data_IF_350089748221
#
_entry.id   IF_350089748221
#
_cell.length_a   1.000
_cell.length_b   1.000
_cell.length_c   1.000
_cell.angle_alpha   90.00
_cell.angle_beta   90.00
_cell.angle_gamma   90.00
#
_symmetry.space_group_name_H-M   'P 1'
#
loop_
_entity.id
_entity.type
_entity.pdbx_description
1 polymer ?
#
# COMPACT_ATOMS: atom_id res chain seq x y z
N UNK A 1 12.54 -46.32 -37.00
CA UNK A 1 11.98 -45.50 -36.16
C UNK A 1 12.73 -45.57 -34.90
N UNK A 2 13.88 -45.24 -34.07
CA UNK A 2 14.39 -45.54 -32.78
C UNK A 2 14.42 -44.11 -31.85
N UNK A 3 13.53 -43.61 -31.53
CA UNK A 3 12.92 -42.74 -29.98
C UNK A 3 14.22 -43.14 -29.46
N UNK A 4 15.39 -42.29 -29.08
CA UNK A 4 16.77 -43.00 -28.19
C UNK A 4 16.52 -42.26 -27.21
N UNK A 5 16.61 -43.66 -25.88
CA UNK A 5 16.27 -43.21 -24.82
C UNK A 5 17.03 -42.09 -23.98
N UNK A 6 17.91 -41.54 -24.41
CA UNK A 6 18.52 -40.54 -24.01
C UNK A 6 18.16 -39.35 -24.37
N UNK A 7 17.14 -39.24 -25.83
CA UNK A 7 16.52 -38.41 -25.96
C UNK A 7 15.18 -37.94 -25.04
N UNK A 8 14.65 -39.08 -24.94
CA UNK A 8 13.13 -39.00 -23.81
C UNK A 8 13.60 -38.45 -22.17
N UNK A 9 14.91 -38.90 -22.33
CA UNK A 9 15.65 -38.64 -20.48
C UNK A 9 15.42 -37.49 -20.37
N UNK A 10 16.34 -36.14 -21.55
CA UNK A 10 16.65 -34.95 -21.86
C UNK A 10 15.29 -34.12 -22.09
N UNK A 11 14.44 -34.63 -22.37
CA UNK A 11 12.92 -33.89 -22.79
C UNK A 11 12.24 -34.27 -21.19
N UNK A 12 12.16 -35.33 -20.66
CA UNK A 12 11.65 -35.36 -19.10
C UNK A 12 12.34 -33.99 -18.38
N UNK A 13 13.61 -33.89 -18.31
CA UNK A 13 14.23 -32.99 -17.44
C UNK A 13 14.02 -31.52 -17.98
N UNK A 14 13.98 -31.41 -18.85
CA UNK A 14 13.73 -30.23 -19.16
C UNK A 14 12.23 -29.40 -19.40
N UNK A 15 11.51 -30.47 -19.07
CA UNK A 15 9.49 -30.32 -18.39
C UNK A 15 9.84 -29.82 -16.80
N UNK A 16 10.70 -31.18 -16.31
CA UNK A 16 10.41 -30.38 -14.96
C UNK A 16 11.19 -29.28 -14.29
N UNK A 17 12.06 -29.01 -15.79
CA UNK A 17 12.70 -27.68 -14.92
C UNK A 17 12.03 -26.80 -15.04
N UNK A 18 11.07 -26.59 -16.22
CA UNK A 18 10.10 -25.49 -16.80
C UNK A 18 9.03 -25.25 -15.36
N UNK A 19 8.38 -27.34 -14.87
CA UNK A 19 7.74 -26.92 -14.35
C UNK A 19 8.05 -26.02 -12.45
N UNK A 20 9.12 -26.47 -12.49
CA UNK A 20 9.83 -26.18 -11.34
C UNK A 20 10.10 -24.60 -11.06
N UNK A 21 10.21 -23.70 -12.12
CA UNK A 21 10.51 -22.66 -12.59
C UNK A 21 8.95 -22.02 -13.05
N UNK A 22 8.29 -22.64 -13.33
CA UNK A 22 6.73 -22.11 -13.02
C UNK A 22 6.28 -21.95 -11.25
N UNK A 23 6.57 -22.92 -10.99
CA UNK A 23 5.77 -22.87 -9.60
C UNK A 23 6.79 -22.18 -8.71
N UNK A 24 8.32 -22.09 -9.00
CA UNK A 24 8.78 -20.44 -8.15
C UNK A 24 8.20 -18.89 -8.38
N UNK A 25 7.93 -19.29 -9.85
CA UNK A 25 7.44 -17.82 -10.35
C UNK A 25 6.00 -17.58 -9.20
N UNK A 26 5.45 -18.28 -9.42
CA UNK A 26 3.67 -18.12 -9.10
C UNK A 26 4.29 -17.67 -6.97
N UNK A 27 5.28 -18.65 -6.59
CA UNK A 27 5.24 -18.71 -5.14
C UNK A 27 6.14 -16.83 -4.82
N UNK A 28 6.66 -17.11 -5.66
CA UNK A 28 7.14 -15.49 -5.87
C UNK A 28 6.01 -14.16 -5.66
N UNK A 29 5.42 -14.79 -7.38
CA UNK A 29 4.17 -13.52 -7.40
C UNK A 29 3.35 -13.38 -6.13
N UNK A 30 2.56 -14.52 -5.23
CA UNK A 30 2.21 -14.26 -4.42
C UNK A 30 2.96 -13.45 -3.40
N UNK A 31 4.03 -14.35 -3.00
CA UNK A 31 5.03 -13.69 -1.54
C UNK A 31 4.66 -12.13 -1.94
N UNK A 32 4.98 -11.49 -3.29
CA UNK A 32 5.54 -10.11 -3.68
C UNK A 32 3.72 -9.60 -3.43
N UNK A 33 3.11 -10.18 -3.80
CA UNK A 33 1.32 -9.60 -3.59
C UNK A 33 0.68 -9.45 -1.84
N UNK A 34 1.55 -10.14 -1.14
CA UNK A 34 1.15 -10.43 0.37
C UNK A 34 1.46 -9.30 0.97
N UNK A 35 3.22 -9.27 0.17
CA UNK A 35 3.98 -8.02 0.94
C UNK A 35 3.54 -7.01 0.74
N UNK A 36 3.04 -5.88 -0.59
CA UNK A 36 2.50 -5.32 -1.18
C UNK A 36 1.23 -5.00 -0.06
N UNK A 37 0.04 -5.69 -0.03
CA UNK A 37 -0.60 -5.96 0.92
C UNK A 37 -0.65 -5.62 2.01
N UNK A 38 0.17 -5.98 3.08
CA UNK A 38 0.99 -5.63 4.47
C UNK A 38 1.10 -4.48 3.78
N UNK A 39 1.84 -3.85 3.44
CA UNK A 39 2.81 -2.34 3.40
C UNK A 39 1.63 -1.63 2.99
N UNK A 40 0.84 -1.69 2.42
CA UNK A 40 -0.49 -1.18 2.51
C UNK A 40 -1.31 -0.99 3.79
N UNK A 41 -1.44 -1.83 4.13
CA UNK A 41 -2.06 -1.78 5.43
C UNK A 41 -1.75 -1.44 6.41
N UNK A 42 -0.20 -1.27 6.38
CA UNK A 42 0.91 -0.55 7.73
C UNK A 42 0.60 0.90 7.52
N UNK A 43 1.24 1.15 5.92
CA UNK A 43 0.82 2.75 5.61
C UNK A 43 -0.44 3.31 5.98
N UNK A 44 -1.76 2.83 5.85
CA UNK A 44 -2.93 2.82 6.48
C UNK A 44 -2.58 2.99 7.92
N UNK A 45 -2.61 2.01 8.26
CA UNK A 45 -2.18 2.47 9.88
C UNK A 45 -1.71 3.28 10.36
N UNK A 46 -0.88 3.64 9.91
CA UNK A 46 0.32 5.14 10.30
C UNK A 46 -0.12 6.10 10.28
N UNK A 47 -0.79 6.51 8.75
CA UNK A 47 -1.58 7.63 8.27
C UNK A 47 -2.84 7.87 9.24
N UNK A 48 -3.86 7.13 9.71
CA UNK A 48 -4.88 6.67 10.29
C UNK A 48 -4.16 7.23 11.89
N UNK A 49 -3.18 6.87 12.63
CA UNK A 49 -2.31 6.88 13.46
C UNK A 49 -2.46 8.65 13.96
N UNK A 50 -1.30 9.15 12.35
CA UNK A 50 -1.34 10.53 12.57
C UNK A 50 -2.51 11.45 12.47
N UNK A 51 -3.50 10.93 12.03
CA UNK A 51 -5.28 11.60 12.14
C UNK A 51 -5.38 11.79 13.61
N UNK A 52 -5.38 10.47 14.18
CA UNK A 52 -6.34 11.10 15.26
C UNK A 52 -5.10 11.45 16.19
N UNK A 53 -3.71 11.16 15.84
CA UNK A 53 -2.78 12.21 17.46
C UNK A 53 -3.22 13.71 16.91
N UNK A 54 -3.31 13.87 15.06
CA UNK A 54 -3.37 15.19 15.13
C UNK A 54 -5.13 16.09 15.35
N UNK A 55 -5.80 15.34 15.67
CA UNK A 55 -7.20 15.33 16.07
C UNK A 55 -6.73 15.90 17.76
N UNK A 56 -6.75 14.36 18.41
CA UNK A 56 -6.50 15.07 19.54
C UNK A 56 -5.88 16.03 20.04
N UNK A 57 -4.64 16.21 19.08
CA UNK A 57 -3.86 17.58 19.59
C UNK A 57 -4.55 18.78 19.41
N UNK A 58 -5.48 18.85 18.47
CA UNK A 58 -6.50 19.75 17.99
C UNK A 58 -7.65 20.26 18.67
N UNK A 59 -7.96 19.40 19.66
CA UNK A 59 -9.50 19.29 20.79
C UNK A 59 -8.59 19.86 21.78
N UNK A 60 -9.70 20.85 22.16
CA UNK A 60 -9.44 21.77 23.43
C UNK A 60 -10.56 21.85 24.18
N UNK A 61 -10.54 22.15 25.41
CA UNK A 61 -11.97 22.17 26.75
C UNK A 61 -12.98 22.68 26.47
N UNK A 62 -13.20 23.31 24.92
CA UNK A 62 -14.05 24.20 24.63
C UNK A 62 -14.25 23.98 23.09
N UNK A 63 -13.71 23.01 22.68
CA UNK A 63 -13.63 22.81 21.16
C UNK A 63 -12.44 22.27 20.37
N UNK A 64 -13.10 22.22 18.77
CA UNK A 64 -12.12 21.83 17.58
C UNK A 64 -11.73 22.95 17.20
N UNK A 65 -9.96 23.05 16.83
CA UNK A 65 -9.14 24.26 15.98
C UNK A 65 -8.99 23.87 14.96
N UNK A 66 -9.54 24.05 13.81
CA UNK A 66 -9.41 23.72 12.69
C UNK A 66 -8.10 23.97 12.00
N UNK A 67 -7.90 25.29 12.40
CA UNK A 67 -6.16 26.03 11.90
C UNK A 67 -5.01 25.26 12.60
N UNK A 68 -5.42 24.38 14.02
CA UNK A 68 -4.28 23.26 14.47
C UNK A 68 -4.06 22.03 13.58
N UNK A 69 -5.18 22.02 13.56
CA UNK A 69 -5.60 20.14 13.10
C UNK A 69 -4.79 20.73 12.03
N UNK A 70 -5.32 21.33 10.87
CA UNK A 70 -4.17 21.32 9.52
C UNK A 70 -3.27 21.74 9.29
N UNK A 71 -2.09 22.52 10.62
CA UNK A 71 -0.77 22.89 10.38
C UNK A 71 -0.06 21.63 10.90
N UNK A 72 -0.88 20.11 11.94
CA UNK A 72 -0.68 19.06 12.31
C UNK A 72 -0.64 18.30 11.02
N UNK A 73 -1.44 18.12 10.44
CA UNK A 73 -1.76 17.46 9.10
C UNK A 73 -0.41 17.51 8.06
N UNK A 74 -0.40 19.40 7.63
CA UNK A 74 0.48 19.63 6.95
C UNK A 74 1.97 18.98 7.52
N UNK A 75 2.48 19.09 8.73
CA UNK A 75 3.61 18.40 9.60
C UNK A 75 3.38 17.21 9.46
N UNK A 76 2.68 16.37 9.34
CA UNK A 76 2.55 15.02 9.43
C UNK A 76 2.91 14.35 7.48
N UNK A 77 2.13 15.37 6.77
CA UNK A 77 2.27 15.04 5.62
C UNK A 77 3.64 15.06 4.91
N UNK A 78 4.39 16.39 5.53
CA UNK A 78 6.01 16.69 5.35
C UNK A 78 7.13 15.32 5.78
N UNK A 79 6.28 14.83 6.49
CA UNK A 79 7.17 13.44 7.01
C UNK A 79 6.59 12.10 6.19
N UNK A 80 5.96 12.41 5.52
CA UNK A 80 5.52 11.10 4.60
C UNK A 80 6.59 11.51 3.32
N UNK A 81 6.98 10.01 2.93
CA UNK A 81 8.32 10.02 1.40
C UNK A 81 6.84 10.46 0.37
N UNK A 82 7.50 11.02 -0.86
CA UNK A 82 6.62 11.06 -1.55
C UNK A 82 6.52 10.12 -2.81
N UNK A 83 7.40 9.35 -2.57
CA UNK A 83 7.87 7.77 -3.67
C UNK A 83 7.70 6.62 -2.68
N UNK A 84 7.00 5.61 -3.19
CA UNK A 84 7.03 4.24 -2.83
C UNK A 84 5.53 3.90 -2.17
N UNK A 85 5.45 2.32 -1.38
CA UNK A 85 3.99 2.16 -0.78
C UNK A 85 3.96 3.56 0.26
N UNK A 86 4.66 3.93 1.26
CA UNK A 86 4.58 4.99 1.60
C UNK A 86 3.61 6.24 1.48
N UNK A 87 4.06 6.53 0.28
CA UNK A 87 3.41 7.71 -0.55
C UNK A 87 1.50 7.73 -1.02
N UNK A 88 1.23 6.64 -0.28
CA UNK A 88 -0.47 6.24 -0.08
C UNK A 88 -0.77 6.98 1.34
N UNK A 89 0.02 6.95 2.30
CA UNK A 89 -0.30 8.31 3.47
C UNK A 89 -0.61 9.46 3.17
N UNK A 90 -0.32 10.32 1.82
CA UNK A 90 -0.67 11.26 1.59
C UNK A 90 -2.18 11.18 1.33
N UNK A 91 -2.24 10.17 0.70
CA UNK A 91 -3.93 9.93 0.50
C UNK A 91 -5.02 9.92 1.21
N UNK A 92 -4.03 9.11 2.62
CA UNK A 92 -4.66 8.44 3.63
C UNK A 92 -5.45 10.02 4.64
N UNK A 93 -4.28 11.18 4.67
CA UNK A 93 -4.09 11.68 5.23
C UNK A 93 -4.97 13.10 4.63
N UNK A 94 -5.13 13.04 3.43
CA UNK A 94 -5.99 14.08 2.73
C UNK A 94 -7.12 13.26 2.81
N UNK A 95 -7.84 12.57 2.36
CA UNK A 95 -9.34 11.62 2.67
C UNK A 95 -9.69 11.77 4.17
N UNK A 96 -8.82 11.42 5.10
CA UNK A 96 -9.24 11.60 6.40
C UNK A 96 -9.29 12.86 7.19
N UNK A 97 -8.86 13.81 6.91
CA UNK A 97 -9.04 15.02 6.83
C UNK A 97 -9.96 16.18 6.18
N UNK A 98 -10.32 15.36 4.97
CA UNK A 98 -11.39 16.08 4.34
C UNK A 98 -12.75 15.89 5.22
N UNK A 99 -12.76 13.87 5.70
CA UNK A 99 -13.61 13.68 6.13
C UNK A 99 -14.01 14.44 7.89
N UNK A 100 -12.87 14.66 8.37
CA UNK A 100 -13.14 15.28 9.77
C UNK A 100 -13.41 16.62 9.81
N UNK A 101 -13.14 17.10 8.40
CA UNK A 101 -13.07 19.11 8.25
C UNK A 101 -14.98 19.27 7.92
N UNK A 102 -15.55 17.78 7.62
CA UNK A 102 -16.99 17.76 6.92
C UNK A 102 -17.16 18.01 5.90
N UNK A 103 -16.32 18.01 5.07
CA UNK A 103 -16.00 18.47 3.55
C UNK A 103 -15.77 16.58 2.43
N UNK A 104 -17.18 16.62 2.53
CA UNK A 104 -17.77 15.63 1.82
C UNK A 104 -17.09 15.32 0.61
N UNK A 105 -15.97 14.20 0.43
CA UNK A 105 -15.42 14.43 -1.15
C UNK A 105 -16.45 13.88 -2.20
N UNK A 106 -16.63 15.15 -3.06
CA UNK A 106 -17.21 15.93 -4.00
C UNK A 106 -16.57 15.18 -5.28
N UNK A 107 -17.14 13.97 -5.65
CA UNK A 107 -17.31 13.72 -6.63
C UNK A 107 -16.55 14.16 -7.71
N UNK A 108 -15.19 14.25 -7.83
CA UNK A 108 -14.02 14.51 -8.56
C UNK A 108 -14.07 13.71 -9.79
N UNK A 109 -14.61 14.23 -11.33
CA UNK A 109 -14.80 13.08 -12.23
C UNK A 109 -12.94 13.15 -12.46
N UNK A 110 -12.62 12.37 -13.30
CA UNK A 110 -11.46 11.79 -13.62
C UNK A 110 -11.18 13.68 -14.94
N UNK A 111 -9.53 13.36 -15.53
CA UNK A 111 -9.31 14.49 -16.17
C UNK A 111 -9.34 13.92 -17.51
#
# INVERSE_FOLDING_TARGET
MTTSPVHDIDTKYIRQIQQQQIALALITAERDAAVRERDLARARSEASTKLIDALSASLRPYGFSRKRFLSAIRRAARAVPDQGPDSLQHTVLFDGSNRILGARPLDRPPP
#
